data_IF_149020756772
#
_entry.id   IF_149020756772
#
_cell.length_a   1.000
_cell.length_b   1.000
_cell.length_c   1.000
_cell.angle_alpha   90.00
_cell.angle_beta   90.00
_cell.angle_gamma   90.00
#
_symmetry.space_group_name_H-M   'P 1'
#
loop_
_entity.id
_entity.type
_entity.pdbx_description
1 polymer ?
#
# COMPACT_ATOMS: atom_id res chain seq x y z
N UNK A 1 11.79 14.79 30.67
CA UNK A 1 10.01 15.39 31.19
C UNK A 1 9.00 14.50 31.45
N UNK A 2 7.78 14.63 32.51
CA UNK A 2 7.19 13.39 32.38
C UNK A 2 5.71 13.36 31.72
N UNK A 3 5.79 14.86 31.08
CA UNK A 3 4.63 14.69 30.26
C UNK A 3 5.08 15.63 29.01
N UNK A 4 4.41 15.38 28.00
CA UNK A 4 4.14 16.37 26.96
C UNK A 4 3.09 16.17 25.65
N UNK A 5 2.31 17.20 25.20
CA UNK A 5 2.10 16.75 24.13
C UNK A 5 2.33 17.40 23.03
N UNK A 6 2.09 16.52 21.65
CA UNK A 6 2.29 16.96 20.29
C UNK A 6 0.95 16.85 19.67
N UNK A 7 1.27 18.83 19.04
CA UNK A 7 0.08 18.48 17.59
C UNK A 7 0.71 18.15 16.24
N UNK A 8 0.36 17.07 15.81
CA UNK A 8 0.59 17.09 14.31
C UNK A 8 -0.22 16.88 13.36
N UNK A 9 -0.72 17.35 12.14
CA UNK A 9 -1.87 17.48 11.45
C UNK A 9 -3.37 17.96 11.92
N UNK A 10 -2.76 18.45 13.23
CA UNK A 10 -4.10 19.23 13.91
C UNK A 10 -4.92 17.82 14.94
N UNK A 11 -3.65 16.73 15.16
CA UNK A 11 -4.40 16.06 16.44
C UNK A 11 -2.96 16.30 17.37
N UNK A 12 -4.17 16.17 18.50
CA UNK A 12 -3.37 16.45 20.03
C UNK A 12 -2.97 14.47 20.34
N UNK A 13 -1.48 14.42 20.63
CA UNK A 13 -0.98 13.30 20.84
C UNK A 13 -0.61 13.61 22.19
N UNK A 14 -1.23 13.13 23.29
CA UNK A 14 -0.74 13.76 24.87
C UNK A 14 0.43 12.37 25.55
N UNK A 15 1.53 12.59 25.82
CA UNK A 15 2.27 11.79 26.42
C UNK A 15 2.54 11.31 28.22
N UNK A 16 2.23 10.75 28.76
CA UNK A 16 2.40 10.98 30.07
C UNK A 16 3.06 9.52 30.48
N UNK A 17 4.21 9.74 31.71
CA UNK A 17 4.72 8.66 32.43
C UNK A 17 3.59 7.75 33.65
N UNK A 18 3.92 6.33 33.23
CA UNK A 18 2.97 5.42 34.24
C UNK A 18 3.79 5.16 35.14
N UNK A 19 3.32 6.16 36.48
CA UNK A 19 4.19 6.36 38.05
C UNK A 19 5.41 5.82 38.40
N UNK A 20 6.31 5.18 37.15
CA UNK A 20 7.86 4.91 37.35
C UNK A 20 8.48 5.68 37.01
N UNK A 21 10.03 5.60 37.16
CA UNK A 21 10.76 6.32 36.92
C UNK A 21 11.52 6.61 35.40
N UNK A 22 10.63 6.58 34.70
CA UNK A 22 11.31 6.93 33.11
C UNK A 22 11.12 8.51 32.74
N UNK A 23 12.09 8.93 32.54
CA UNK A 23 12.17 10.79 31.87
C UNK A 23 11.62 10.11 29.84
N UNK A 24 10.69 10.79 29.50
CA UNK A 24 10.60 11.08 28.25
C UNK A 24 11.21 11.95 27.59
N UNK A 25 11.68 11.32 26.82
CA UNK A 25 12.97 12.31 26.03
C UNK A 25 12.82 12.90 24.33
N UNK A 26 11.51 13.03 24.25
CA UNK A 26 11.56 13.50 22.30
C UNK A 26 12.39 13.58 21.48
N UNK A 27 12.79 12.45 20.62
CA UNK A 27 13.67 12.69 19.36
C UNK A 27 13.94 14.63 19.06
N UNK A 28 14.40 15.16 18.29
CA UNK A 28 14.57 16.61 18.14
C UNK A 28 13.93 16.86 16.74
N UNK A 29 12.98 15.94 16.29
CA UNK A 29 12.34 15.82 15.19
C UNK A 29 10.94 16.54 15.51
N UNK A 30 10.62 15.85 16.66
CA UNK A 30 9.62 16.19 17.58
C UNK A 30 9.48 17.98 18.01
N UNK A 31 10.47 18.85 18.30
CA UNK A 31 10.60 20.11 18.59
C UNK A 31 9.41 21.12 18.18
N UNK A 32 9.74 20.80 17.14
CA UNK A 32 8.70 21.92 16.35
C UNK A 32 7.08 21.48 16.72
N UNK A 33 7.04 20.17 16.63
CA UNK A 33 5.47 19.76 17.02
C UNK A 33 5.23 19.56 18.65
N UNK A 34 5.44 20.21 19.43
CA UNK A 34 5.44 20.04 20.99
C UNK A 34 4.55 21.22 21.32
N UNK A 35 3.23 20.60 21.91
CA UNK A 35 2.50 21.87 22.39
C UNK A 35 2.46 21.81 23.79
N UNK A 36 2.81 22.64 24.34
CA UNK A 36 2.40 22.57 25.84
C UNK A 36 0.94 22.09 26.52
N UNK A 37 0.65 21.22 27.22
CA UNK A 37 -0.61 20.94 27.76
C UNK A 37 -2.00 20.97 27.17
N UNK A 38 -2.18 20.69 26.05
CA UNK A 38 -3.17 20.94 25.54
C UNK A 38 -4.30 19.78 26.13
N UNK A 39 -5.73 19.89 25.79
CA UNK A 39 -6.50 18.68 26.09
C UNK A 39 -7.53 18.32 25.30
N UNK A 40 -7.48 17.08 25.29
CA UNK A 40 -8.54 16.37 24.09
C UNK A 40 -7.48 15.52 22.87
N UNK A 41 -7.75 14.60 22.17
CA UNK A 41 -7.20 14.13 21.51
C UNK A 41 -6.50 12.59 21.96
N UNK A 42 -5.53 11.89 21.68
CA UNK A 42 -5.03 10.71 22.42
C UNK A 42 -3.84 10.86 23.81
N UNK A 43 -4.71 10.26 24.40
CA UNK A 43 -3.95 9.99 25.85
C UNK A 43 -2.86 8.89 25.45
N UNK A 44 -1.71 8.61 26.08
CA UNK A 44 -0.85 8.13 26.11
C UNK A 44 0.21 7.65 26.67
N UNK A 45 -0.40 6.60 27.50
CA UNK A 45 0.33 6.34 28.48
C UNK A 45 1.63 5.40 28.41
N UNK A 46 3.13 5.77 28.85
CA UNK A 46 4.02 4.94 28.65
C UNK A 46 4.39 4.28 29.71
N UNK A 47 4.48 3.04 29.57
CA UNK A 47 4.93 2.24 30.84
C UNK A 47 6.52 1.52 30.76
N UNK A 48 7.25 1.00 32.17
CA UNK A 48 8.67 0.26 31.78
C UNK A 48 8.16 -0.93 31.71
N UNK A 49 8.68 -1.78 31.06
CA UNK A 49 8.70 -3.75 31.50
C UNK A 49 7.60 -3.89 29.93
N UNK A 50 7.09 -5.03 29.73
CA UNK A 50 6.33 -6.20 29.23
C UNK A 50 5.11 -5.63 29.17
N UNK A 51 4.36 -5.62 28.19
CA UNK A 51 2.73 -5.29 27.72
C UNK A 51 1.98 -6.85 28.37
N UNK A 52 1.05 -6.56 29.01
CA UNK A 52 0.33 -7.38 30.08
C UNK A 52 -0.56 -8.37 29.44
N UNK A 53 -0.95 -7.78 28.14
CA UNK A 53 -2.37 -8.14 27.91
C UNK A 53 -1.84 -9.14 26.40
N UNK A 54 -0.99 -8.83 25.75
CA UNK A 54 -0.05 -9.30 24.80
C UNK A 54 -0.18 -10.91 24.19
N UNK A 55 -0.05 -11.79 25.69
CA UNK A 55 0.41 -12.80 25.38
C UNK A 55 -0.95 -14.30 24.23
N UNK A 56 -2.42 -13.59 24.28
CA UNK A 56 -3.58 -14.31 24.00
C UNK A 56 -3.94 -13.01 23.03
N UNK A 57 -3.10 -12.94 22.12
CA UNK A 57 -3.06 -12.19 20.81
C UNK A 57 -2.34 -12.53 19.63
N UNK A 58 -3.24 -12.56 18.51
CA UNK A 58 -2.84 -13.28 17.36
C UNK A 58 -1.53 -12.44 16.41
N UNK A 59 -0.84 -12.91 15.43
CA UNK A 59 -0.24 -12.12 15.10
C UNK A 59 -0.90 -11.77 13.38
N UNK A 60 -1.39 -10.90 12.94
CA UNK A 60 -1.88 -10.62 11.78
C UNK A 60 -1.57 -9.81 10.55
N UNK A 61 -0.28 -9.21 10.92
CA UNK A 61 1.06 -8.65 10.22
C UNK A 61 2.38 -8.85 10.62
N UNK A 62 3.34 -8.82 9.71
CA UNK A 62 4.70 -8.85 10.15
C UNK A 62 5.39 -8.71 8.97
N UNK A 63 6.41 -7.49 9.26
CA UNK A 63 7.69 -6.58 8.78
C UNK A 63 8.25 -7.29 9.21
N UNK A 64 9.32 -7.42 7.95
CA UNK A 64 10.80 -7.72 8.39
C UNK A 64 11.60 -6.32 8.13
N UNK A 65 13.17 -6.33 8.84
CA UNK A 65 13.79 -5.47 8.45
C UNK A 65 14.75 -5.05 7.74
N UNK A 66 14.66 -4.19 6.66
CA UNK A 66 15.68 -4.71 4.82
C UNK A 66 16.04 -3.23 4.93
N UNK A 67 17.13 -2.64 5.15
CA UNK A 67 17.78 -2.13 4.73
C UNK A 67 18.33 -1.91 2.80
N UNK A 68 17.92 -0.90 2.40
CA UNK A 68 18.06 -0.56 0.96
C UNK A 68 19.63 0.03 0.22
N UNK A 69 21.26 -0.60 0.48
CA UNK A 69 22.49 -0.28 -0.55
C UNK A 69 22.10 -0.14 -1.40
N UNK A 70 22.66 0.41 -1.59
CA UNK A 70 22.86 1.07 -3.21
C UNK A 70 21.45 0.52 -4.22
N UNK A 71 20.56 0.32 -4.14
CA UNK A 71 19.05 -0.03 -4.38
C UNK A 71 19.16 -1.68 -4.55
N UNK A 72 19.96 -2.13 -3.57
CA UNK A 72 19.90 -3.80 -3.11
C UNK A 72 19.62 -3.76 -1.75
N UNK A 73 17.90 -4.21 -1.50
CA UNK A 73 17.18 -4.77 -0.66
C UNK A 73 18.02 -5.54 0.44
N UNK A 74 18.67 -5.47 1.34
CA UNK A 74 19.17 -6.42 2.47
C UNK A 74 18.63 -6.62 3.38
N UNK A 75 17.76 -7.98 3.53
CA UNK A 75 17.25 -8.02 4.77
C UNK A 75 18.42 -8.07 6.22
N UNK A 76 18.28 -7.04 6.60
CA UNK A 76 19.02 -7.10 8.18
C UNK A 76 18.63 -7.69 9.35
N UNK A 77 17.31 -7.93 9.43
CA UNK A 77 16.59 -8.31 10.84
C UNK A 77 15.77 -8.89 10.40
N UNK A 78 15.34 -10.32 10.80
CA UNK A 78 14.18 -10.97 10.57
C UNK A 78 12.70 -10.78 10.99
N UNK A 79 12.65 -9.93 12.38
CA UNK A 79 11.63 -9.54 13.38
C UNK A 79 11.89 -7.62 12.97
N UNK A 80 11.03 -6.63 12.14
CA UNK A 80 11.27 -5.47 12.59
C UNK A 80 10.17 -5.05 13.38
N UNK A 81 8.74 -5.38 13.03
CA UNK A 81 7.52 -5.09 14.00
C UNK A 81 6.49 -5.67 13.50
N UNK A 82 5.50 -5.52 14.41
CA UNK A 82 4.29 -6.86 14.04
C UNK A 82 3.41 -6.21 14.55
N UNK A 83 2.11 -7.01 13.66
CA UNK A 83 0.57 -6.20 14.23
C UNK A 83 -0.04 -7.44 14.84
N UNK A 84 -0.50 -7.43 16.04
CA UNK A 84 -0.85 -8.58 16.89
C UNK A 84 -2.72 -7.99 16.76
N UNK A 85 -3.58 -8.77 17.26
CA UNK A 85 -5.06 -8.49 17.89
C UNK A 85 -5.50 -9.49 18.61
N UNK A 86 -6.39 -8.95 19.59
CA UNK A 86 -7.48 -9.84 20.22
C UNK A 86 -8.55 -8.96 19.83
N UNK A 87 -9.37 -9.75 20.50
CA UNK A 87 -11.11 -8.48 20.39
C UNK A 87 -11.00 -7.38 21.25
N UNK A 88 -10.22 -7.11 22.30
CA UNK A 88 -10.16 -5.75 22.81
C UNK A 88 -9.24 -4.88 22.76
N UNK A 89 -8.34 -5.13 21.98
CA UNK A 89 -7.04 -4.66 21.54
C UNK A 89 -6.51 -5.02 20.09
N UNK A 90 -5.91 -3.69 19.21
CA UNK A 90 -5.00 -3.88 18.37
C UNK A 90 -3.66 -3.44 19.40
N UNK A 91 -2.16 -4.46 19.09
CA UNK A 91 -0.56 -4.55 19.28
C UNK A 91 -0.31 -4.38 17.98
N UNK A 92 0.88 -3.12 18.52
CA UNK A 92 1.53 -2.86 17.43
C UNK A 92 3.27 -3.41 18.16
N UNK A 93 3.96 -4.51 17.84
CA UNK A 93 4.89 -4.86 18.87
C UNK A 93 6.30 -3.99 17.76
N UNK A 94 7.54 -3.48 18.00
CA UNK A 94 8.17 -3.24 17.29
C UNK A 94 9.70 -3.26 18.32
N UNK A 95 10.96 -3.65 17.47
CA UNK A 95 11.99 -3.71 17.66
C UNK A 95 12.68 -2.28 17.56
N UNK A 96 13.21 -1.33 17.91
CA UNK A 96 14.30 0.03 17.55
C UNK A 96 15.68 -0.23 17.02
N UNK A 97 15.77 -0.53 15.88
CA UNK A 97 17.12 -0.88 14.97
C UNK A 97 18.17 -0.02 15.39
N UNK A 98 17.94 1.35 15.92
CA UNK A 98 18.86 2.26 15.65
C UNK A 98 19.14 2.72 17.57
N UNK A 99 19.18 1.84 18.08
CA UNK A 99 19.44 1.92 19.69
C UNK A 99 20.32 0.54 20.48
N UNK A 100 21.14 1.12 20.77
CA UNK A 100 22.46 0.30 21.24
C UNK A 100 21.99 -0.78 22.12
N UNK A 101 20.81 -0.47 22.63
CA UNK A 101 20.23 -1.61 23.32
C UNK A 101 19.19 -2.58 22.39
N UNK A 102 18.79 -3.86 23.36
CA UNK A 102 17.96 -4.99 22.74
C UNK A 102 16.63 -3.61 23.56
N UNK A 103 16.01 -2.74 22.66
CA UNK A 103 15.04 -2.12 23.39
C UNK A 103 13.72 -2.30 22.34
N UNK A 104 13.06 -2.56 22.70
CA UNK A 104 11.45 -2.78 22.18
C UNK A 104 10.54 -2.33 22.84
N UNK A 105 9.35 -1.79 21.75
CA UNK A 105 8.24 -1.43 22.37
C UNK A 105 6.94 -1.93 21.65
N UNK A 106 5.68 -2.02 22.65
CA UNK A 106 4.51 -2.49 22.53
C UNK A 106 3.45 -1.33 22.30
N UNK A 107 2.56 -0.75 21.14
CA UNK A 107 1.79 0.14 21.29
C UNK A 107 0.71 -0.53 21.38
N UNK A 108 -0.06 -0.27 22.39
CA UNK A 108 -1.69 -0.80 22.46
C UNK A 108 -3.15 -0.02 22.36
N UNK A 109 -3.59 -0.20 21.17
CA UNK A 109 -4.81 0.57 20.80
C UNK A 109 -6.23 -0.09 21.45
N UNK A 110 -6.62 0.05 21.89
CA UNK A 110 -8.52 -0.44 22.44
C UNK A 110 -8.80 0.15 21.28
N UNK A 111 -10.51 -0.50 20.37
CA UNK A 111 -11.11 -0.81 19.85
C UNK A 111 -12.22 0.71 19.40
N UNK A 112 -12.25 1.03 20.79
CA UNK A 112 -13.18 2.28 20.90
C UNK A 112 -12.65 2.96 22.48
N UNK A 113 -11.58 3.25 22.09
CA UNK A 113 -10.72 4.22 23.22
C UNK A 113 -9.17 5.14 22.61
N UNK A 114 -10.00 6.78 23.07
CA UNK A 114 -8.78 7.29 23.06
C UNK A 114 -7.64 7.54 23.77
N UNK A 115 -7.64 6.59 25.02
CA UNK A 115 -6.94 6.27 25.69
C UNK A 115 -6.34 4.69 25.37
N UNK A 116 -4.41 4.89 24.93
CA UNK A 116 -3.48 4.13 24.53
C UNK A 116 -2.35 4.20 25.38
N UNK A 117 -1.88 2.99 25.43
CA UNK A 117 -0.36 2.64 26.06
C UNK A 117 0.69 2.42 25.05
N UNK A 118 1.78 2.75 25.78
CA UNK A 118 3.08 2.59 25.28
C UNK A 118 4.01 1.48 26.11
N UNK A 119 4.55 0.21 25.81
CA UNK A 119 4.80 -0.48 27.09
C UNK A 119 6.91 -0.88 26.38
N UNK A 120 7.68 -0.01 27.00
CA UNK A 120 8.71 -0.03 26.78
C UNK A 120 9.66 -1.10 27.68
N UNK A 121 10.03 -1.88 26.62
CA UNK A 121 11.06 -3.37 26.94
C UNK A 121 12.82 -2.58 26.75
N UNK A 122 13.46 -3.20 27.78
CA UNK A 122 15.24 -2.32 27.98
C UNK A 122 14.96 -0.95 27.07
N UNK A 123 16.45 -0.29 27.63
CA UNK A 123 16.64 0.86 27.64
C UNK A 123 17.10 1.58 28.70
N UNK A 124 17.35 2.64 28.73
CA UNK A 124 18.03 3.65 30.16
C UNK A 124 16.78 3.97 30.81
N UNK A 125 17.04 4.99 31.69
CA UNK A 125 16.22 6.20 32.48
C UNK A 125 15.11 7.13 31.83
N UNK A 126 15.85 7.65 30.66
CA UNK A 126 15.30 8.83 29.60
C UNK A 126 15.14 7.04 28.48
N UNK A 127 13.91 7.51 27.52
CA UNK A 127 13.28 7.11 26.87
C UNK A 127 12.55 8.47 25.55
N UNK A 128 13.32 8.09 24.63
CA UNK A 128 12.14 8.41 22.93
C UNK A 128 11.18 7.15 22.60
N UNK A 129 9.63 7.66 23.27
CA UNK A 129 8.64 6.73 23.21
C UNK A 129 8.02 6.15 21.59
N UNK A 130 8.47 7.48 20.96
CA UNK A 130 8.34 7.45 19.48
C UNK A 130 9.19 7.01 19.12
N UNK A 131 10.78 6.65 18.99
CA UNK A 131 11.43 6.45 18.43
C UNK A 131 10.99 5.48 17.35
N UNK A 132 11.66 5.50 16.32
CA UNK A 132 11.56 4.99 14.85
C UNK A 132 11.52 3.59 15.31
N UNK A 133 10.26 2.41 14.79
CA UNK A 133 9.37 3.23 13.72
C UNK A 133 8.05 3.21 14.25
N UNK A 134 7.91 3.51 15.73
CA UNK A 134 6.68 3.56 16.51
C UNK A 134 5.70 5.15 16.16
N UNK A 135 6.64 5.83 15.90
CA UNK A 135 6.09 7.02 15.37
C UNK A 135 5.11 7.31 13.92
N UNK A 136 5.99 6.35 13.09
CA UNK A 136 5.23 6.24 11.81
C UNK A 136 3.82 5.23 11.86
N UNK A 137 3.84 3.96 12.64
CA UNK A 137 2.75 3.25 13.05
C UNK A 137 1.71 4.37 13.66
N UNK A 138 2.22 4.54 14.85
CA UNK A 138 0.80 5.26 15.88
C UNK A 138 0.46 6.26 14.88
N UNK A 139 0.97 7.08 13.54
CA UNK A 139 0.62 7.99 12.91
C UNK A 139 -0.64 7.14 11.73
N UNK A 140 0.61 6.11 11.49
CA UNK A 140 -1.04 5.56 10.14
C UNK A 140 -2.28 5.38 11.11
N UNK A 141 -2.25 4.47 12.31
CA UNK A 141 -3.22 3.67 12.89
C UNK A 141 -4.07 5.32 13.31
N UNK A 142 -3.63 6.18 14.36
CA UNK A 142 -4.37 7.48 14.13
C UNK A 142 -5.11 7.92 13.36
N UNK A 143 -4.24 8.08 11.85
CA UNK A 143 -5.09 8.36 10.52
C UNK A 143 -6.41 7.66 10.24
N UNK A 144 -6.25 5.97 10.11
CA UNK A 144 -6.84 5.26 9.64
C UNK A 144 -7.98 4.97 10.93
N UNK A 145 -8.28 5.24 12.06
CA UNK A 145 -8.89 5.30 13.20
C UNK A 145 -10.36 6.71 12.41
N UNK A 146 -9.22 7.48 12.33
CA UNK A 146 -10.31 9.01 12.28
C UNK A 146 -10.79 9.49 10.67
N UNK A 147 -10.49 7.83 9.74
CA UNK A 147 -11.09 8.02 8.33
C UNK A 147 -10.15 9.42 7.95
N UNK A 148 -8.67 8.77 7.72
CA UNK A 148 -8.08 10.20 6.98
C UNK A 148 -6.92 9.27 6.50
N UNK A 149 -6.21 9.48 5.81
CA UNK A 149 -5.10 8.77 5.27
C UNK A 149 -3.62 9.11 5.56
N UNK A 150 -2.32 8.31 5.31
CA UNK A 150 -1.14 8.65 4.99
C UNK A 150 -0.88 8.46 3.65
N UNK A 151 -0.07 9.23 2.29
CA UNK A 151 0.36 8.99 1.46
C UNK A 151 1.82 9.69 1.52
N UNK A 152 2.55 8.37 0.75
CA UNK A 152 4.00 8.95 -0.09
C UNK A 152 3.93 10.03 -1.02
N UNK A 153 4.30 11.39 -0.86
CA UNK A 153 4.39 12.22 -1.70
C UNK A 153 5.48 13.25 -1.49
N UNK A 154 5.16 14.39 -2.49
CA UNK A 154 6.10 15.51 -1.88
C UNK A 154 4.67 16.57 -2.36
N UNK A 155 4.48 17.10 -1.04
CA UNK A 155 3.53 18.12 -1.04
C UNK A 155 3.53 19.55 -1.11
N UNK A 156 3.24 20.64 -2.35
CA UNK A 156 3.67 21.80 -1.96
C UNK A 156 2.37 22.69 -2.13
N UNK A 157 2.84 23.69 -1.89
CA UNK A 157 2.20 25.37 -2.13
C UNK A 157 2.23 26.15 -2.46
N UNK A 158 1.49 26.33 -3.85
CA UNK A 158 1.79 27.84 -4.77
C UNK A 158 0.74 28.72 -4.90
N UNK A 159 1.00 30.24 -4.74
CA UNK A 159 -0.35 30.85 -4.75
C UNK A 159 -1.48 30.47 -4.46
N UNK A 160 -1.87 29.98 -2.83
CA UNK A 160 -3.23 29.69 -3.00
C UNK A 160 -3.84 28.13 -3.01
N UNK A 161 -2.95 27.40 -4.30
CA UNK A 161 -3.06 25.91 -4.57
C UNK A 161 -1.73 25.32 -4.21
N UNK A 162 -2.76 23.99 -3.51
CA UNK A 162 -1.87 23.07 -3.06
C UNK A 162 -1.84 22.01 -3.76
N UNK A 163 -0.56 21.09 -3.91
CA UNK A 163 -0.33 19.70 -4.72
C UNK A 163 0.49 18.73 -4.57
N UNK A 164 0.13 17.96 -4.16
CA UNK A 164 0.82 16.14 -4.31
C UNK A 164 1.31 15.61 -5.08
N UNK A 165 2.60 15.41 -5.53
CA UNK A 165 3.10 14.59 -6.59
C UNK A 165 3.73 13.41 -5.90
N UNK A 166 2.87 12.45 -6.23
CA UNK A 166 3.02 10.97 -5.79
C UNK A 166 3.53 10.37 -7.02
N UNK A 167 4.06 8.71 -6.10
CA UNK A 167 4.80 7.90 -7.80
C UNK A 167 5.22 6.56 -6.50
N UNK A 168 5.85 5.64 -7.43
CA UNK A 168 6.71 4.71 -7.25
C UNK A 168 8.22 5.19 -6.78
N UNK A 169 8.92 4.57 -6.32
CA UNK A 169 10.06 5.17 -5.79
C UNK A 169 11.00 5.66 -7.01
N UNK A 170 11.83 6.24 -7.00
CA UNK A 170 12.70 6.91 -7.87
C UNK A 170 11.71 7.48 -9.18
N UNK A 171 10.54 7.78 -8.85
CA UNK A 171 9.71 8.85 -10.00
C UNK A 171 10.02 9.57 -9.81
N UNK A 172 10.77 10.46 -9.26
CA UNK A 172 11.03 11.75 -9.50
C UNK A 172 10.06 13.19 -7.91
N UNK A 173 9.66 12.55 -7.20
CA UNK A 173 8.79 13.19 -5.65
C UNK A 173 9.82 14.35 -5.44
N UNK A 174 10.90 13.99 -5.29
CA UNK A 174 12.52 15.05 -4.56
C UNK A 174 12.57 15.91 -5.48
N UNK A 175 12.38 15.64 -6.86
CA UNK A 175 13.21 16.34 -8.03
C UNK A 175 11.97 17.37 -8.41
N UNK A 176 10.33 17.13 -8.11
CA UNK A 176 9.57 18.30 -7.79
C UNK A 176 9.78 19.13 -6.89
N UNK A 177 9.96 18.41 -5.49
CA UNK A 177 9.97 19.36 -4.30
C UNK A 177 11.35 20.56 -4.85
N UNK A 178 11.83 19.84 -5.06
CA UNK A 178 13.07 21.07 -5.65
C UNK A 178 13.01 21.97 -6.69
N UNK A 179 12.62 21.31 -7.62
CA UNK A 179 11.86 22.84 -9.04
C UNK A 179 11.26 23.24 -8.29
N UNK A 180 10.08 23.07 -7.57
CA UNK A 180 8.70 23.89 -7.00
C UNK A 180 9.75 24.97 -6.41
N UNK A 181 10.74 24.01 -5.03
CA UNK A 181 11.13 25.40 -4.16
C UNK A 181 12.05 26.11 -5.15
N UNK A 182 12.77 25.65 -5.92
CA UNK A 182 13.41 26.96 -6.26
C UNK A 182 12.28 28.02 -7.43
N UNK A 183 11.40 27.53 -7.74
CA UNK A 183 10.25 28.50 -8.52
C UNK A 183 9.98 29.26 -7.57
N UNK A 184 10.22 29.43 -5.78
CA UNK A 184 9.49 29.78 -4.60
C UNK A 184 7.70 29.20 -4.12
N UNK A 185 7.78 28.34 -4.42
CA UNK A 185 6.92 27.90 -3.96
C UNK A 185 6.88 27.13 -2.13
N UNK A 186 6.12 26.89 -1.74
CA UNK A 186 6.33 26.54 -0.26
C UNK A 186 6.28 24.60 -0.48
N UNK A 187 7.49 23.83 -0.33
CA UNK A 187 7.49 23.15 0.30
C UNK A 187 6.51 22.29 1.44
N UNK A 188 5.73 21.85 1.09
CA UNK A 188 4.93 21.62 2.89
C UNK A 188 5.65 20.56 3.36
N UNK A 189 5.55 18.85 2.32
CA UNK A 189 6.51 17.98 2.81
C UNK A 189 6.96 17.30 2.02
N UNK A 190 8.01 16.32 1.62
CA UNK A 190 8.53 15.59 0.72
C UNK A 190 8.98 14.07 1.26
N UNK A 191 8.43 13.49 2.34
CA UNK A 191 8.38 12.17 2.26
C UNK A 191 6.59 11.71 2.75
N UNK A 192 6.17 11.62 3.81
CA UNK A 192 5.26 11.08 4.09
C UNK A 192 4.23 12.06 4.61
N UNK A 193 3.16 12.33 3.73
CA UNK A 193 2.22 13.20 4.42
C UNK A 193 0.70 12.70 5.13
N UNK A 194 0.32 13.77 5.64
CA UNK A 194 -0.92 13.53 5.97
C UNK A 194 -2.09 14.06 5.54
N UNK A 195 -2.84 13.71 4.81
CA UNK A 195 -4.40 14.20 4.43
C UNK A 195 -5.55 13.59 5.01
N UNK A 196 -6.55 15.25 5.47
CA UNK A 196 -7.01 15.37 6.52
C UNK A 196 -8.54 15.68 5.74
N UNK A 197 -9.54 15.45 5.98
CA UNK A 197 -11.15 15.94 5.71
C UNK A 197 -11.31 17.27 6.81
N UNK A 198 -11.11 18.11 5.59
CA UNK A 198 -11.62 18.96 7.48
C UNK A 198 -13.41 20.03 6.80
N UNK A 199 -14.35 19.63 7.32
CA UNK A 199 -15.12 19.61 6.94
C UNK A 199 -15.81 19.45 5.45
N UNK A 200 -15.69 20.34 4.09
CA UNK A 200 -16.23 19.43 2.76
C UNK A 200 -13.99 19.71 1.95
N UNK A 201 -13.81 19.76 2.83
CA UNK A 201 -12.46 20.63 1.90
C UNK A 201 -10.94 19.31 2.71
N UNK A 202 -10.03 19.31 1.57
CA UNK A 202 -9.03 18.39 2.17
C UNK A 202 -7.55 19.60 2.28
N UNK A 203 -7.02 19.10 3.33
CA UNK A 203 -5.50 19.59 3.72
C UNK A 203 -4.64 18.65 3.58
N UNK A 204 -3.07 19.22 3.55
CA UNK A 204 -2.14 17.88 3.47
C UNK A 204 -1.56 18.79 4.79
N UNK A 205 -0.86 17.64 5.23
CA UNK A 205 0.02 18.38 6.75
C UNK A 205 1.26 17.25 6.35
N UNK A 206 2.53 18.00 6.88
CA UNK A 206 4.25 17.63 7.16
C UNK A 206 4.04 16.48 8.11
N UNK A 207 4.50 15.93 8.41
CA UNK A 207 4.83 14.75 9.48
C UNK A 207 6.37 15.22 10.02
N UNK A 208 6.85 14.85 11.35
CA UNK A 208 7.89 14.56 12.24
C UNK A 208 9.46 13.86 11.60
N UNK A 209 9.74 14.04 10.58
CA UNK A 209 10.67 13.52 9.73
C UNK A 209 12.03 14.17 10.18
N UNK A 210 12.36 15.62 10.08
CA UNK A 210 13.21 16.55 10.21
C UNK A 210 13.32 17.09 11.51
N UNK A 211 14.10 17.54 12.02
CA UNK A 211 15.02 18.03 13.21
C UNK A 211 14.03 19.90 12.79
N UNK A 212 13.67 19.80 14.47
CA UNK A 212 13.19 21.01 14.41
C UNK A 212 11.98 22.16 13.36
N UNK A 213 11.85 21.05 12.45
CA UNK A 213 10.66 21.56 11.57
C UNK A 213 9.41 21.85 12.13
N UNK A 214 8.70 22.56 12.02
CA UNK A 214 7.17 23.56 12.41
C UNK A 214 6.62 22.58 11.65
N UNK A 215 5.03 22.69 12.19
CA UNK A 215 4.00 22.12 11.41
C UNK A 215 3.59 23.10 10.41
N UNK A 216 3.32 22.57 9.26
CA UNK A 216 3.05 22.82 7.96
C UNK A 216 1.86 22.32 7.44
N UNK A 217 0.41 23.08 6.67
CA UNK A 217 -0.48 22.42 6.21
C UNK A 217 -0.81 23.74 4.76
N UNK A 218 -1.29 23.16 3.73
CA UNK A 218 -2.21 23.28 2.71
C UNK A 218 -3.29 23.11 2.58
N UNK A 219 -4.04 23.68 1.72
CA UNK A 219 -5.27 22.94 1.17
C UNK A 219 -4.51 22.12 0.16
N UNK A 220 -5.32 21.33 -0.29
CA UNK A 220 -5.32 19.94 -1.30
C UNK A 220 -6.19 20.12 -2.59
N UNK A 221 -5.75 20.64 -3.82
CA UNK A 221 -6.61 20.90 -4.70
C UNK A 221 -6.26 19.75 -5.69
N UNK A 222 -5.37 19.10 -5.76
CA UNK A 222 -4.96 18.27 -6.95
C UNK A 222 -3.74 16.98 -6.27
N UNK A 223 -3.81 15.86 -6.69
CA UNK A 223 -2.86 15.16 -6.51
C UNK A 223 -2.26 14.55 -7.80
N UNK A 224 -1.33 14.95 -8.79
CA UNK A 224 -0.20 14.04 -9.83
C UNK A 224 0.23 13.01 -9.01
N UNK A 225 0.17 11.89 -9.72
CA UNK A 225 0.59 10.44 -10.07
C UNK A 225 1.47 10.56 -11.24
N UNK A 226 3.02 11.11 -10.70
CA UNK A 226 4.26 11.05 -11.69
C UNK A 226 4.91 9.93 -12.32
N UNK A 227 5.41 10.39 -12.96
CA UNK A 227 5.72 9.04 -14.02
C UNK A 227 7.12 9.97 -15.22
N UNK A 228 8.04 9.19 -15.51
CA UNK A 228 8.81 10.03 -16.51
C UNK A 228 8.45 10.04 -17.39
N UNK A 229 8.22 11.15 -18.39
CA UNK A 229 7.90 11.35 -19.90
C UNK A 229 9.09 12.05 -20.48
N UNK A 230 8.90 12.17 -21.56
CA UNK A 230 9.72 12.68 -22.79
C UNK A 230 9.30 13.92 -23.50
N UNK A 231 7.74 14.35 -22.43
CA UNK A 231 7.26 15.49 -22.46
C UNK A 231 6.48 15.77 -21.48
N UNK A 232 6.22 16.79 -20.95
CA UNK A 232 4.89 17.43 -19.88
C UNK A 232 4.02 16.93 -20.41
N UNK A 233 2.76 16.09 -20.15
CA UNK A 233 1.60 15.70 -20.13
C UNK A 233 0.93 14.76 -19.26
N UNK A 234 -0.14 15.94 -19.02
CA UNK A 234 -1.36 15.46 -17.59
C UNK A 234 -2.54 14.81 -18.38
N UNK A 235 -3.03 13.44 -17.87
CA UNK A 235 -3.74 13.01 -18.30
C UNK A 235 -4.83 12.30 -16.58
N UNK A 236 -5.93 13.12 -16.68
CA UNK A 236 -7.12 13.02 -15.63
C UNK A 236 -7.60 11.71 -15.57
N UNK A 237 -7.43 11.10 -14.32
CA UNK A 237 -8.14 9.77 -13.68
C UNK A 237 -9.06 10.27 -13.22
N UNK A 238 -10.29 8.94 -13.05
CA UNK A 238 -11.47 9.07 -12.46
C UNK A 238 -12.24 7.72 -11.71
N UNK A 239 -12.92 7.65 -10.65
CA UNK A 239 -13.50 6.69 -10.38
C UNK A 239 -12.68 5.45 -9.98
N UNK A 240 -12.51 4.31 -10.28
CA UNK A 240 -11.93 3.12 -9.88
C UNK A 240 -10.11 3.18 -9.91
N UNK A 241 -9.89 3.44 -11.34
CA UNK A 241 -8.67 3.92 -11.65
C UNK A 241 -7.65 4.89 -10.61
N UNK A 242 -8.86 6.19 -10.04
CA UNK A 242 -8.01 7.19 -9.45
C UNK A 242 -8.17 6.33 -8.03
N UNK A 243 -9.33 5.72 -7.48
CA UNK A 243 -9.26 5.11 -5.97
C UNK A 243 -7.82 4.15 -6.27
N UNK A 244 -7.79 3.53 -7.01
CA UNK A 244 -6.89 2.26 -7.10
C UNK A 244 -5.28 2.44 -7.40
N UNK A 245 -5.18 4.03 -8.11
CA UNK A 245 -3.47 4.61 -7.97
C UNK A 245 -3.50 5.64 -6.86
N UNK A 246 -4.08 6.12 -6.20
CA UNK A 246 -3.88 7.15 -5.19
C UNK A 246 -3.60 5.43 -3.80
N UNK A 247 -4.67 5.02 -3.38
CA UNK A 247 -4.69 3.92 -2.70
C UNK A 247 -2.95 3.32 -2.34
N UNK A 248 -2.78 2.79 -3.89
CA UNK A 248 -0.89 1.97 -3.92
C UNK A 248 0.08 3.05 -3.66
N UNK A 249 -0.41 4.37 -3.40
CA UNK A 249 0.39 5.01 -1.94
C UNK A 249 0.43 5.42 -0.97
N UNK A 250 -1.27 5.26 -0.33
CA UNK A 250 -1.08 5.31 0.24
C UNK A 250 -0.06 4.06 1.54
N UNK A 251 0.01 4.10 2.85
CA UNK A 251 0.43 2.97 3.41
C UNK A 251 -0.64 2.43 3.81
N UNK A 252 -0.41 1.04 3.74
CA UNK A 252 -1.44 0.07 4.12
C UNK A 252 -1.10 -1.65 4.82
N UNK A 253 -1.79 -1.86 5.78
CA UNK A 253 -1.36 -3.11 6.52
C UNK A 253 -2.48 -4.18 6.21
N UNK A 254 -3.23 -3.91 5.76
CA UNK A 254 -4.49 -4.62 5.28
C UNK A 254 -4.75 -5.78 5.85
N UNK A 255 -5.14 -5.94 7.03
CA UNK A 255 -5.45 -7.20 7.85
C UNK A 255 -6.60 -7.44 8.22
N UNK A 256 -7.39 -6.15 8.15
CA UNK A 256 -8.63 -6.20 9.10
C UNK A 256 -9.85 -6.24 7.83
N UNK A 257 -10.41 -6.44 8.05
CA UNK A 257 -11.66 -6.42 7.01
C UNK A 257 -12.25 -4.54 7.03
N UNK A 258 -12.67 -4.19 8.20
CA UNK A 258 -12.89 -3.33 8.36
C UNK A 258 -12.03 -1.38 8.30
N UNK A 259 -10.66 -1.97 8.55
CA UNK A 259 -9.97 -1.18 8.12
C UNK A 259 -9.53 -0.68 6.41
N UNK A 260 -9.94 -2.06 5.91
CA UNK A 260 -9.41 -1.45 4.34
C UNK A 260 -10.88 -1.07 3.85
N UNK A 261 -11.88 -1.31 4.22
CA UNK A 261 -13.09 -0.83 3.77
C UNK A 261 -13.46 0.64 4.19
N UNK A 262 -12.61 0.79 5.24
CA UNK A 262 -13.25 2.53 5.50
C UNK A 262 -11.82 3.05 4.74
N UNK A 263 -10.05 2.52 4.69
CA UNK A 263 -9.53 3.08 3.87
C UNK A 263 -9.82 3.56 2.53
N UNK A 264 -10.52 2.70 2.00
CA UNK A 264 -11.12 2.12 0.64
C UNK A 264 -12.63 3.85 0.52
N UNK A 265 -13.33 3.84 1.66
CA UNK A 265 -14.03 4.73 1.38
C UNK A 265 -13.44 6.09 2.13
N UNK A 266 -12.53 6.30 2.44
CA UNK A 266 -11.84 7.63 2.60
C UNK A 266 -11.02 7.85 1.51
N UNK A 267 -10.57 7.30 0.36
CA UNK A 267 -10.13 7.28 -0.69
C UNK A 267 -10.31 7.62 -2.00
N UNK A 268 -11.95 7.19 -1.91
CA UNK A 268 -12.95 7.17 -2.56
C UNK A 268 -13.76 8.82 -2.66
N UNK A 269 -13.95 8.85 -1.14
CA UNK A 269 -14.54 10.44 -0.92
C UNK A 269 -13.12 11.24 -1.50
N UNK A 270 -12.05 11.22 -1.10
CA UNK A 270 -11.19 11.76 -1.87
C UNK A 270 -11.25 12.38 -3.18
N UNK A 271 -10.85 10.75 -3.95
CA UNK A 271 -11.39 11.04 -5.20
C UNK A 271 -12.59 11.83 -5.68
N UNK A 272 -13.65 11.78 -5.15
CA UNK A 272 -14.63 12.69 -5.56
C UNK A 272 -14.57 13.92 -4.96
N UNK A 273 -13.81 14.23 -4.93
CA UNK A 273 -13.67 15.95 -4.23
C UNK A 273 -11.95 16.76 -5.21
N UNK A 274 -11.08 15.94 -4.85
CA UNK A 274 -9.87 16.61 -4.98
C UNK A 274 -9.65 15.63 -6.52
N UNK A 275 -8.86 16.62 -7.80
CA UNK A 275 -8.52 16.47 -8.70
C UNK A 275 -7.14 15.31 -8.92
N UNK A 276 -7.58 13.89 -9.44
CA UNK A 276 -6.34 13.47 -9.91
C UNK A 276 -6.07 12.83 -11.32
N UNK A 277 -4.32 13.40 -11.42
CA UNK A 277 -4.39 13.36 -12.81
C UNK A 277 -3.06 12.52 -12.43
N UNK A 278 -2.14 11.44 -14.01
CA UNK A 278 -1.36 10.75 -14.11
C UNK A 278 -0.94 12.53 -14.97
N UNK A 279 0.74 12.37 -14.60
CA UNK A 279 1.36 13.35 -15.00
C UNK A 279 3.12 12.76 -15.52
N UNK A 280 3.20 12.93 -16.68
CA UNK A 280 4.37 12.31 -17.50
C UNK A 280 4.97 13.50 -17.07
N UNK A 281 6.39 14.09 -16.87
CA UNK A 281 7.24 15.09 -16.81
C UNK A 281 8.46 15.00 -17.01
N UNK A 282 9.04 16.11 -17.74
CA UNK A 282 10.22 16.92 -18.22
C UNK A 282 10.71 17.39 -16.75
N UNK A 283 12.00 16.95 -15.82
CA UNK A 283 12.76 17.43 -14.71
C UNK A 283 13.56 18.83 -14.86
N UNK A 284 12.37 19.42 -15.60
CA UNK A 284 12.66 20.72 -15.98
C UNK A 284 11.69 22.14 -15.34
N UNK A 285 12.07 23.16 -15.15
CA UNK A 285 10.98 24.15 -14.98
C UNK A 285 9.74 24.04 -16.01
N UNK A 286 9.65 23.72 -16.59
CA UNK A 286 8.88 23.80 -17.85
C UNK A 286 7.48 22.97 -17.20
N UNK A 287 7.84 21.82 -16.63
CA UNK A 287 6.58 21.44 -16.03
C UNK A 287 5.65 22.63 -14.96
N UNK A 288 6.68 23.10 -14.36
CA UNK A 288 5.91 24.28 -13.75
C UNK A 288 5.22 25.00 -14.26
N UNK A 289 5.54 25.44 -15.25
CA UNK A 289 4.45 26.24 -16.40
C UNK A 289 3.35 25.58 -17.11
N UNK A 290 3.68 24.36 -17.04
CA UNK A 290 2.47 23.65 -17.81
C UNK A 290 1.81 23.53 -16.24
N UNK A 291 1.76 23.23 -15.55
CA UNK A 291 0.44 23.11 -14.61
C UNK A 291 0.22 24.34 -13.85
N UNK A 292 0.75 25.14 -14.05
CA UNK A 292 0.27 26.63 -13.89
C UNK A 292 -0.59 27.05 -14.56
N UNK A 293 -0.45 27.05 -16.02
CA UNK A 293 -1.02 27.36 -17.14
C UNK A 293 -1.98 26.71 -17.46
N UNK A 294 -2.03 25.04 -17.01
CA UNK A 294 -3.58 25.03 -17.01
C UNK A 294 -4.36 25.10 -15.90
N UNK A 295 -4.03 25.58 -15.22
CA UNK A 295 -4.74 25.70 -13.46
C UNK A 295 -5.90 26.31 -14.21
N UNK A 296 -6.82 26.01 -15.26
CA UNK A 296 -8.07 26.62 -15.10
C UNK A 296 -8.67 25.74 -16.55
N UNK A 297 -8.08 25.28 -17.10
CA UNK A 297 -9.05 24.33 -18.26
C UNK A 297 -9.35 22.90 -18.44
N UNK A 298 -10.25 22.11 -17.92
CA UNK A 298 -10.75 21.20 -17.82
C UNK A 298 -10.24 20.18 -19.16
N UNK A 299 -10.89 20.82 -20.33
CA UNK A 299 -11.25 20.71 -21.60
C UNK A 299 -9.89 19.93 -22.70
N UNK A 300 -9.06 20.08 -22.61
CA UNK A 300 -7.47 20.42 -23.92
C UNK A 300 -7.08 18.78 -23.75
N UNK A 301 -7.71 17.86 -22.20
CA UNK A 301 -7.15 16.04 -22.08
C UNK A 301 -8.11 15.13 -22.23
N UNK A 302 -8.23 15.07 -23.46
CA UNK A 302 -9.57 13.71 -24.12
C UNK A 302 -9.42 13.28 -25.38
N UNK A 303 -8.32 13.12 -26.02
CA UNK A 303 -8.49 12.71 -27.38
C UNK A 303 -8.61 11.18 -26.69
N UNK A 304 -9.65 10.45 -26.89
CA UNK A 304 -9.87 9.22 -26.57
C UNK A 304 -8.79 8.12 -27.03
N UNK A 305 -8.44 7.55 -25.50
CA UNK A 305 -7.47 7.03 -25.71
C UNK A 305 -8.24 5.18 -25.68
N UNK A 306 -7.85 4.69 -26.81
CA UNK A 306 -8.16 3.24 -27.27
C UNK A 306 -8.91 2.59 -25.89
N UNK A 307 -9.81 1.72 -25.61
CA UNK A 307 -9.60 0.66 -25.13
C UNK A 307 -8.88 -0.16 -24.24
N UNK A 308 -7.46 -0.68 -25.69
CA UNK A 308 -6.33 -1.22 -25.64
C UNK A 308 -5.47 -0.65 -24.69
N UNK A 309 -5.53 1.01 -24.34
CA UNK A 309 -4.23 1.18 -24.29
C UNK A 309 -4.76 1.58 -22.69
N UNK A 310 -6.41 1.65 -22.08
CA UNK A 310 -7.15 1.76 -20.78
C UNK A 310 -6.93 -0.26 -20.01
N UNK A 311 -7.07 -1.23 -21.17
CA UNK A 311 -6.34 -2.13 -20.44
C UNK A 311 -4.62 -2.38 -20.37
N UNK A 312 -3.77 -1.72 -20.71
CA UNK A 312 -2.03 -2.01 -20.58
C UNK A 312 -1.95 -1.03 -19.67
N UNK A 313 -2.72 -0.14 -19.17
CA UNK A 313 -2.56 0.98 -17.89
C UNK A 313 -2.66 -0.31 -16.63
N UNK A 314 -3.89 -1.17 -16.64
CA UNK A 314 -4.43 -1.54 -15.55
C UNK A 314 -3.51 -2.87 -15.42
N UNK A 315 -2.89 -3.13 -16.09
CA UNK A 315 -1.52 -4.30 -16.23
C UNK A 315 -0.43 -3.33 -15.78
N UNK A 316 -0.12 -2.59 -16.24
CA UNK A 316 1.25 -1.75 -15.20
C UNK A 316 0.71 -1.24 -14.07
N UNK A 317 -0.18 -0.59 -13.77
CA UNK A 317 -0.81 -0.54 -12.77
C UNK A 317 -0.83 -1.70 -11.70
N UNK A 318 -0.83 -2.87 -12.00
CA UNK A 318 -0.72 -4.62 -11.36
C UNK A 318 0.30 -4.63 -11.31
N UNK A 319 1.11 -4.67 -12.03
CA UNK A 319 2.83 -4.73 -11.85
C UNK A 319 3.63 -3.87 -11.19
N UNK A 320 3.09 -2.67 -10.90
CA UNK A 320 3.35 -1.53 -10.22
C UNK A 320 3.08 -1.79 -8.87
N UNK A 321 2.12 -2.40 -8.77
CA UNK A 321 1.49 -2.72 -7.21
C UNK A 321 2.32 -3.93 -6.46
N UNK A 322 2.52 -4.98 -7.67
CA UNK A 322 2.97 -6.11 -6.71
C UNK A 322 5.20 -5.71 -7.01
N UNK A 323 5.14 -4.69 -7.62
CA UNK A 323 6.87 -3.92 -7.23
C UNK A 323 6.66 -3.41 -6.02
N UNK A 324 5.79 -2.96 -5.41
CA UNK A 324 5.76 -2.33 -4.07
C UNK A 324 5.81 -3.28 -2.89
N UNK A 325 5.46 -4.31 -3.52
CA UNK A 325 5.26 -5.51 -2.32
C UNK A 325 4.45 -5.73 -1.63
N UNK A 326 2.97 -4.81 -2.45
CA UNK A 326 1.34 -4.95 -2.27
C UNK A 326 0.83 -6.33 -2.87
N UNK A 327 0.10 -7.13 -1.91
CA UNK A 327 -0.58 -8.30 -3.19
C UNK A 327 -1.67 -7.44 -3.62
N UNK A 328 -1.91 -8.11 -4.96
CA UNK A 328 -2.82 -8.46 -5.55
C UNK A 328 -3.79 -9.34 -5.84
N UNK A 329 -5.25 -8.71 -5.25
CA UNK A 329 -6.36 -9.77 -5.58
C UNK A 329 -6.80 -10.23 -6.86
N UNK A 330 -6.72 -11.00 -7.22
CA UNK A 330 -7.66 -11.05 -8.55
C UNK A 330 -8.73 -12.50 -8.47
N UNK A 331 -9.95 -12.43 -9.27
CA UNK A 331 -10.28 -13.76 -9.58
C UNK A 331 -10.16 -14.38 -10.90
N UNK A 332 -9.62 -15.87 -10.15
CA UNK A 332 -8.92 -16.81 -11.44
C UNK A 332 -10.45 -16.97 -12.46
N UNK A 333 -9.79 -17.02 -13.80
CA UNK A 333 -10.85 -17.30 -14.59
C UNK A 333 -10.35 -18.16 -15.84
N UNK A 334 -11.30 -19.03 -16.44
CA UNK A 334 -10.88 -20.58 -17.26
C UNK A 334 -10.48 -21.78 -16.15
N UNK A 335 -9.90 -22.56 -16.99
CA UNK A 335 -9.66 -24.06 -16.25
C UNK A 335 -8.05 -24.17 -16.54
N UNK A 336 -7.34 -23.98 -16.62
CA UNK A 336 -5.95 -24.71 -17.44
C UNK A 336 -5.77 -24.75 -15.44
N UNK A 337 -5.52 -24.51 -14.88
CA UNK A 337 -5.43 -24.97 -13.46
C UNK A 337 -6.07 -25.70 -12.63
N UNK A 338 -6.91 -26.27 -13.35
CA UNK A 338 -8.18 -27.33 -12.76
C UNK A 338 -7.42 -28.22 -12.27
N UNK A 339 -7.30 -29.12 -11.21
CA UNK A 339 -8.66 -28.63 -9.58
C UNK A 339 -7.84 -28.24 -9.11
N UNK A 340 -6.76 -27.59 -8.98
CA UNK A 340 -5.93 -26.66 -8.09
C UNK A 340 -7.04 -25.29 -8.07
N UNK A 341 -7.18 -24.62 -9.48
CA UNK A 341 -7.66 -23.33 -9.28
C UNK A 341 -9.00 -23.61 -10.22
N UNK A 342 -10.31 -23.19 -9.22
CA UNK A 342 -11.27 -23.61 -10.12
C UNK A 342 -11.89 -22.22 -10.41
N UNK A 343 -12.12 -21.68 -11.86
CA UNK A 343 -13.38 -20.69 -12.12
C UNK A 343 -13.97 -20.00 -11.02
N UNK A 344 -13.32 -19.00 -11.19
CA UNK A 344 -14.10 -17.95 -9.94
C UNK A 344 -13.25 -17.40 -8.42
N UNK A 345 -12.81 -18.25 -8.33
CA UNK A 345 -11.75 -18.87 -7.31
C UNK A 345 -10.93 -16.83 -6.87
N UNK A 346 -11.19 -16.29 -6.12
CA UNK A 346 -10.15 -15.21 -5.40
C UNK A 346 -8.61 -15.64 -5.58
N UNK A 347 -7.47 -15.00 -5.78
CA UNK A 347 -6.00 -15.23 -6.01
C UNK A 347 -5.55 -14.34 -5.30
N UNK A 348 -4.66 -14.47 -4.49
CA UNK A 348 -3.82 -13.51 -4.16
C UNK A 348 -2.68 -13.54 -4.37
N UNK A 349 -1.90 -12.61 -5.67
CA UNK A 349 -0.27 -12.26 -6.31
C UNK A 349 -0.13 -12.02 -5.24
N UNK A 350 1.37 -12.13 -4.95
CA UNK A 350 2.41 -11.68 -4.00
C UNK A 350 3.70 -10.98 -4.99
N UNK A 351 4.35 -10.56 -4.43
CA UNK A 351 6.04 -9.93 -5.07
C UNK A 351 6.49 -11.62 -5.22
N UNK A 352 6.92 -11.49 -6.48
CA UNK A 352 7.78 -13.28 -6.84
C UNK A 352 9.13 -12.95 -6.38
N UNK A 353 9.98 -13.81 -5.19
CA UNK A 353 11.17 -14.17 -4.63
C UNK A 353 11.90 -15.08 -4.50
N UNK A 354 12.20 -15.22 -5.83
CA UNK A 354 13.66 -16.94 -6.06
C UNK A 354 12.39 -18.16 -6.23
N UNK A 355 11.73 -17.89 -7.11
CA UNK A 355 9.93 -18.83 -7.14
C UNK A 355 10.97 -20.70 -7.79
N UNK A 356 10.52 -21.27 -7.45
CA UNK A 356 11.06 -22.83 -7.29
C UNK A 356 9.81 -23.82 -8.16
N UNK A 357 10.35 -24.83 -8.44
CA UNK A 357 9.45 -25.83 -8.80
C UNK A 357 8.24 -26.02 -8.02
N UNK A 358 6.90 -26.39 -8.34
CA UNK A 358 5.85 -26.57 -7.32
C UNK A 358 5.22 -24.94 -7.14
N UNK A 359 5.98 -23.63 -7.06
CA UNK A 359 4.99 -22.95 -7.14
C UNK A 359 4.06 -22.46 -8.62
N UNK A 360 3.09 -21.50 -7.88
CA UNK A 360 1.85 -21.15 -8.93
C UNK A 360 2.46 -19.59 -9.19
N UNK A 361 2.90 -19.28 -10.38
CA UNK A 361 3.65 -18.12 -10.64
C UNK A 361 2.35 -17.45 -11.87
N UNK A 362 2.46 -15.72 -11.63
CA UNK A 362 1.84 -14.83 -12.45
C UNK A 362 2.60 -14.79 -13.45
N UNK A 363 2.45 -14.79 -14.92
CA UNK A 363 3.18 -14.58 -16.30
C UNK A 363 2.13 -13.82 -17.05
N UNK A 364 2.97 -12.55 -17.61
CA UNK A 364 2.41 -11.87 -18.55
C UNK A 364 2.75 -12.59 -20.12
N UNK A 365 1.90 -13.02 -20.42
CA UNK A 365 1.60 -13.58 -21.70
C UNK A 365 1.00 -12.70 -22.84
N UNK A 366 1.58 -12.28 -23.42
CA UNK A 366 1.12 -11.28 -24.46
C UNK A 366 -0.39 -10.69 -24.03
N UNK A 367 0.36 -9.69 -23.03
CA UNK A 367 -0.62 -8.96 -22.04
C UNK A 367 -1.97 -8.77 -22.01
N UNK A 368 -1.37 -10.68 -21.32
CA UNK A 368 -2.54 -11.40 -20.78
C UNK A 368 -1.97 -11.63 -19.18
N UNK A 369 -2.74 -11.47 -17.68
CA UNK A 369 -1.93 -12.27 -17.08
C UNK A 369 -2.40 -13.56 -17.08
N UNK A 370 -2.15 -14.73 -17.34
CA UNK A 370 -1.69 -16.34 -17.12
C UNK A 370 -1.53 -16.54 -15.62
N UNK A 371 -1.97 -17.34 -14.96
CA UNK A 371 -1.39 -18.29 -13.61
C UNK A 371 -1.43 -20.06 -13.70
N UNK A 372 0.35 -20.03 -13.91
CA UNK A 372 0.43 -21.17 -14.18
C UNK A 372 1.51 -22.03 -13.01
N UNK A 373 1.57 -23.35 -12.58
CA UNK A 373 2.48 -23.92 -11.86
C UNK A 373 4.06 -23.92 -12.44
N UNK A 374 5.27 -23.20 -12.07
CA UNK A 374 6.04 -23.22 -11.88
C UNK A 374 6.87 -24.79 -12.22
N UNK A 375 7.18 -25.63 -13.45
CA UNK A 375 7.39 -27.05 -13.06
C UNK A 375 9.10 -27.31 -13.53
N UNK A 376 10.05 -25.87 -14.34
CA UNK A 376 11.05 -26.44 -14.39
C UNK A 376 12.25 -25.08 -14.28
N UNK A 377 13.26 -24.62 -13.66
CA UNK A 377 14.50 -23.77 -13.93
C UNK A 377 15.27 -24.41 -14.54
N UNK A 378 15.65 -23.61 -16.09
CA UNK A 378 16.63 -24.21 -16.85
C UNK A 378 17.71 -22.73 -16.39
N UNK A 379 19.14 -22.96 -16.28
CA UNK A 379 20.35 -22.33 -16.38
C UNK A 379 21.52 -22.56 -17.37
N UNK A 380 21.26 -21.38 -18.27
CA UNK A 380 22.00 -21.52 -19.31
C UNK A 380 23.46 -20.39 -19.08
N UNK A 381 24.14 -20.47 -20.13
CA UNK A 381 24.93 -19.06 -20.06
C UNK A 381 24.45 -17.66 -20.24
N UNK A 382 23.49 -17.85 -20.70
CA UNK A 382 22.51 -16.37 -21.25
C UNK A 382 21.80 -15.55 -20.07
N UNK A 383 21.66 -16.76 -18.96
CA UNK A 383 20.50 -16.62 -17.53
C UNK A 383 19.52 -17.38 -17.53
N UNK A 384 18.60 -17.03 -16.57
CA UNK A 384 17.92 -17.90 -15.60
C UNK A 384 16.43 -18.29 -16.91
N UNK A 385 15.75 -19.34 -16.92
CA UNK A 385 14.64 -19.15 -17.50
C UNK A 385 13.39 -20.20 -16.96
N UNK A 386 12.24 -20.14 -16.73
CA UNK A 386 11.46 -20.81 -15.74
C UNK A 386 11.00 -20.86 -16.98
N UNK A 387 10.00 -22.35 -16.58
CA UNK A 387 8.69 -23.14 -17.94
C UNK A 387 8.03 -23.17 -16.79
N UNK A 388 6.56 -22.59 -17.13
CA UNK A 388 5.78 -23.55 -16.51
C UNK A 388 4.64 -24.12 -17.24
N UNK A 389 3.53 -24.65 -16.66
CA UNK A 389 2.28 -25.38 -17.21
C UNK A 389 1.16 -25.36 -16.21
N UNK A 390 -0.31 -25.37 -17.14
CA UNK A 390 -1.25 -24.77 -16.61
C UNK A 390 -1.58 -26.74 -15.62
N UNK A 391 -2.35 -27.23 -14.59
CA UNK A 391 -1.97 -27.95 -13.98
C UNK A 391 -3.31 -28.92 -14.93
N UNK A 392 -4.08 -28.65 -15.89
CA UNK A 392 -4.88 -29.32 -16.75
C UNK A 392 -4.47 -29.51 -18.13
N UNK A 393 -3.44 -28.40 -18.71
CA UNK A 393 -2.57 -28.05 -19.97
C UNK A 393 -1.72 -29.86 -20.56
N UNK A 394 -1.76 -30.00 -21.51
CA UNK A 394 -1.40 -31.19 -21.96
C UNK A 394 0.50 -30.62 -22.36
N UNK A 395 0.64 -29.44 -22.58
CA UNK A 395 2.31 -28.76 -23.26
C UNK A 395 2.18 -27.92 -22.02
N UNK A 396 3.32 -27.69 -21.74
CA UNK A 396 4.05 -26.69 -21.10
C UNK A 396 4.13 -25.48 -21.87
N UNK A 397 4.18 -24.21 -21.40
CA UNK A 397 4.50 -23.15 -21.91
C UNK A 397 5.84 -22.91 -22.25
N UNK A 398 6.23 -21.97 -23.64
CA UNK A 398 7.87 -21.13 -23.94
C UNK A 398 8.36 -21.20 -22.44
N UNK A 399 9.73 -21.49 -22.52
CA UNK A 399 10.80 -20.85 -21.43
C UNK A 399 10.40 -19.37 -21.18
N UNK A 400 10.14 -18.50 -20.50
CA UNK A 400 10.31 -17.30 -19.74
C UNK A 400 11.16 -16.28 -18.72
N UNK A 401 11.97 -15.15 -19.30
CA UNK A 401 12.66 -14.92 -17.91
C UNK A 401 12.26 -14.14 -17.06
N UNK A 402 12.79 -13.92 -15.86
CA UNK A 402 12.19 -13.52 -14.72
C UNK A 402 11.56 -11.88 -14.62
N UNK A 403 11.84 -11.45 -15.77
CA UNK A 403 11.09 -10.05 -16.08
C UNK A 403 9.68 -10.57 -16.56
N UNK A 404 8.94 -11.32 -17.00
CA UNK A 404 7.76 -12.03 -17.81
C UNK A 404 7.10 -12.28 -16.23
N UNK A 405 7.80 -12.90 -15.14
CA UNK A 405 6.92 -13.01 -14.36
C UNK A 405 6.60 -12.03 -13.20
N UNK A 406 5.06 -11.99 -13.52
CA UNK A 406 4.68 -10.44 -12.59
C UNK A 406 4.57 -11.16 -10.53
N UNK A 407 4.09 -12.11 -11.00
CA UNK A 407 4.21 -12.70 -9.30
C UNK A 407 4.06 -13.70 -9.25
N UNK A 408 4.01 -14.10 -7.51
CA UNK A 408 3.36 -15.66 -7.11
C UNK A 408 2.49 -15.69 -6.46
N UNK A 409 1.25 -16.96 -6.13
CA UNK A 409 -0.09 -16.79 -5.85
C UNK A 409 0.34 -17.40 -4.64
N UNK A 410 0.11 -16.95 -3.35
CA UNK A 410 -0.15 -16.79 -1.83
C UNK A 410 -0.74 -17.80 -1.84
N UNK A 411 -0.17 -18.74 -0.45
CA UNK A 411 -1.27 -19.66 0.05
C UNK A 411 -1.73 -21.29 -0.83
N UNK A 412 -1.13 -21.42 -1.29
CA UNK A 412 -1.54 -23.35 -1.30
C UNK A 412 -0.05 -24.39 -1.33
N UNK A 413 -0.63 -25.40 -0.73
CA UNK A 413 0.19 -26.15 -0.22
C UNK A 413 1.29 -26.70 -1.41
N UNK A 414 2.27 -26.62 -0.88
CA UNK A 414 3.16 -27.01 -1.77
C UNK A 414 3.15 -29.09 -2.09
N UNK A 415 2.74 -29.01 -3.71
CA UNK A 415 2.39 -30.31 -3.66
C UNK A 415 3.98 -30.56 -4.74
N UNK A 416 4.68 -31.50 -4.17
CA UNK A 416 5.52 -31.53 -5.00
C UNK A 416 5.27 -33.37 -5.87
N UNK A 417 4.43 -33.23 -5.85
CA UNK A 417 4.02 -34.58 -6.84
C UNK A 417 4.20 -34.56 -8.46
N UNK A 418 4.78 -35.58 -9.21
CA UNK A 418 4.88 -35.59 -10.15
C UNK A 418 3.89 -35.27 -11.24
N UNK A 419 3.82 -34.19 -11.94
CA UNK A 419 2.58 -33.07 -12.70
C UNK A 419 2.45 -34.10 -13.70
N UNK A 420 3.40 -34.42 -14.22
CA UNK A 420 3.22 -35.14 -15.60
C UNK A 420 2.34 -36.13 -16.25
N UNK A 421 2.22 -36.92 -14.62
CA UNK A 421 1.29 -38.05 -14.76
C UNK A 421 0.10 -38.06 -15.16
N UNK A 422 -0.59 -36.76 -13.89
CA UNK A 422 -1.82 -36.60 -13.65
C UNK A 422 -3.09 -35.64 -14.42
N UNK A 423 -2.08 -34.63 -15.80
CA UNK A 423 -3.05 -33.68 -16.76
C UNK A 423 -3.75 -34.62 -17.52
N UNK A 424 -3.47 -35.82 -17.53
CA UNK A 424 -4.88 -36.37 -18.29
C UNK A 424 -6.49 -36.28 -17.64
N UNK A 425 -6.14 -36.62 -15.89
CA UNK A 425 -7.10 -36.97 -15.38
C UNK A 425 -7.86 -35.39 -14.97
N UNK A 426 -6.71 -34.47 -14.54
CA UNK A 426 -6.99 -32.49 -14.84
C UNK A 426 -7.93 -32.30 -15.22
N UNK A 427 -7.72 -32.35 -16.82
CA UNK A 427 -8.40 -31.90 -18.52
C UNK A 427 -9.40 -32.56 -18.39
N UNK A 428 -9.70 -34.11 -18.04
CA UNK A 428 -10.94 -34.40 -18.06
C UNK A 428 -11.89 -33.97 -17.16
N UNK A 429 -11.89 -33.92 -15.77
CA UNK A 429 -12.56 -32.51 -15.03
C UNK A 429 -12.72 -31.32 -15.03
N UNK A 430 -11.27 -30.55 -15.70
CA UNK A 430 -11.57 -29.20 -15.99
C UNK A 430 -12.66 -29.64 -17.08
N UNK A 431 -12.86 -30.63 -18.15
CA UNK A 431 -13.74 -30.39 -19.48
C UNK A 431 -15.39 -30.96 -18.91
N UNK A 432 -15.90 -31.77 -17.58
CA UNK A 432 -16.91 -31.78 -17.11
C UNK A 432 -17.52 -30.49 -16.22
N UNK A 433 -16.35 -30.20 -15.29
CA UNK A 433 -16.53 -28.68 -15.09
C UNK A 433 -17.36 -27.77 -16.03
N UNK A 434 -16.47 -27.42 -17.07
CA UNK A 434 -16.92 -26.28 -18.50
C UNK A 434 -18.51 -26.97 -18.51
N UNK A 435 -18.54 -28.40 -18.87
CA UNK A 435 -19.57 -28.57 -19.30
C UNK A 435 -21.14 -28.19 -18.70
N UNK A 436 -20.57 -28.68 -16.99
CA UNK A 436 -21.73 -28.16 -15.61
C UNK A 436 -22.20 -27.40 -15.74
N UNK A 437 -20.49 -26.37 -16.11
CA UNK A 437 -21.19 -24.45 -15.69
C UNK A 437 -21.62 -24.00 -17.15
N UNK A 438 -21.66 -24.38 -18.29
CA UNK A 438 -22.28 -24.34 -19.83
C UNK A 438 -23.58 -24.42 -19.19
N UNK A 439 -24.11 -25.56 -18.64
CA UNK A 439 -25.37 -26.47 -18.29
C UNK A 439 -26.40 -25.51 -17.42
N UNK A 440 -25.25 -24.91 -15.90
CA UNK A 440 -26.03 -24.66 -15.65
C UNK A 440 -26.61 -22.70 -16.20
N UNK A 441 -25.71 -22.77 -16.48
CA UNK A 441 -25.77 -20.59 -17.01
C UNK A 441 -27.26 -20.98 -18.29
N UNK A 442 -27.23 -21.85 -19.07
CA UNK A 442 -28.12 -22.28 -19.72
C UNK A 442 -29.79 -22.11 -19.12
N UNK A 443 -29.42 -23.16 -18.16
CA UNK A 443 -30.77 -23.24 -16.82
C UNK A 443 -31.00 -22.03 -15.93
N UNK A 444 -30.06 -21.01 -15.88
CA UNK A 444 -30.22 -19.88 -15.56
C UNK A 444 -30.47 -18.70 -16.47
N UNK A 445 -30.48 -18.81 -17.67
CA UNK A 445 -30.92 -18.13 -18.73
C UNK A 445 -32.37 -18.52 -18.95
N UNK A 446 -32.71 -19.70 -18.71
CA UNK A 446 -34.13 -19.83 -19.15
C UNK A 446 -35.06 -19.44 -17.97
N UNK A 447 -34.94 -19.06 -16.82
CA UNK A 447 -35.34 -18.71 -15.05
C UNK A 447 -35.48 -17.42 -15.49
N UNK A 448 -35.09 -16.48 -16.64
CA UNK A 448 -34.79 -14.99 -16.62
C UNK A 448 -35.95 -14.93 -17.32
N UNK A 449 -36.47 -15.56 -18.92
CA UNK A 449 -37.51 -15.32 -19.95
C UNK A 449 -38.58 -15.59 -19.55
N UNK A 450 -38.71 -16.82 -18.38
CA UNK A 450 -39.89 -17.04 -17.90
C UNK A 450 -40.73 -15.95 -17.01
N UNK A 451 -39.79 -15.10 -16.69
CA UNK A 451 -40.48 -13.95 -15.48
C UNK A 451 -40.81 -12.78 -16.19
N UNK A 452 -40.83 -12.93 -18.05
CA UNK A 452 -41.44 -11.52 -18.28
C UNK A 452 -42.29 -11.77 -19.48
N UNK A 453 -44.04 -12.72 -19.12
CA UNK A 453 -44.80 -12.71 -20.04
C UNK A 453 -45.35 -10.89 -20.12
N UNK A 454 -44.63 -10.34 -21.55
CA UNK A 454 -45.84 -9.32 -22.09
C UNK A 454 -47.30 -9.68 -22.06
N UNK A 455 -47.99 -9.28 -20.71
CA UNK A 455 -49.61 -8.98 -21.55
C UNK A 455 -49.73 -7.45 -22.01
N UNK A 456 -50.20 -7.84 -23.31
CA UNK A 456 -50.81 -6.00 -23.90
C UNK A 456 -52.01 -5.67 -23.80
#
# INVERSE_FOLDING_TARGET
>A
MKRYSLEIAGYTINLETAKDNISLCPSPRFRGFIADNKSGGIDIRVHKGKCPDIENSNIVFSAPYVEEINGIRLKVKTEFWKILNNPGNIFIKTCFPFENQEKSAVLTIPHNSDSWSIWISGGEEETDPLAYPMDGLLLYYLTVINGDMMIHGSGISHHGKGYIFSGVSGSGKSTMAGLWKEAGAKVVHDDRLIIRKVRKEYFMYNTPVYDDEAPKSAHLDKIFLIAHGNRNREIQIKGAEAVTSVLSNCIQHNWEKTQIDRSLETVRSLCDTVDISRLEFLPDTSVISFITDNAGNPDITAKQGNNKKQIEALKDLGVEILSTGTSLSVVAKGYSMYPTLKPGSKIVVNKVHNPVPGDIIAIDKEGKLIVHRLIKIIKNRNGISYIARGDSNRFPDPPVGIEKIVGQVASMPNRPEILESRYRINRFLATLAMIRDKVKKLFNQGKQTIKNPTFG
#
